data_IF_315654353614
#
_entry.id   IF_315654353614
#
_cell.length_a   1.000
_cell.length_b   1.000
_cell.length_c   1.000
_cell.angle_alpha   90.00
_cell.angle_beta   90.00
_cell.angle_gamma   90.00
#
_symmetry.space_group_name_H-M   'P 1'
#
loop_
_entity.id
_entity.type
_entity.pdbx_description
1 polymer ?
#
# COMPACT_ATOMS: atom_id res chain seq x y z
N UNK A 1 -3.71 4.84 -28.33
CA UNK A 1 -2.54 3.72 -28.61
C UNK A 1 -1.59 4.46 -29.58
N UNK A 2 -0.99 5.12 -28.44
CA UNK A 2 0.43 5.86 -28.86
C UNK A 2 1.54 4.99 -29.84
N UNK A 3 1.53 3.64 -29.03
CA UNK A 3 2.73 3.18 -29.65
C UNK A 3 2.07 1.24 -30.46
N UNK A 4 0.55 1.12 -30.30
CA UNK A 4 0.52 -0.23 -30.91
C UNK A 4 0.93 -1.49 -30.39
N UNK A 5 0.53 -0.99 -28.99
CA UNK A 5 0.76 -2.40 -28.17
C UNK A 5 -0.60 -3.00 -28.02
N UNK A 6 0.06 -4.43 -27.71
CA UNK A 6 -1.50 -5.22 -27.28
C UNK A 6 -0.76 -5.16 -26.06
N UNK A 7 -1.40 -4.86 -24.48
CA UNK A 7 -1.21 -5.06 -23.34
C UNK A 7 -1.75 -6.11 -22.74
N UNK A 8 -1.01 -7.19 -22.51
CA UNK A 8 -1.64 -8.03 -21.08
C UNK A 8 -2.04 -7.59 -20.17
N UNK A 9 -3.01 -7.64 -18.99
CA UNK A 9 -3.05 -7.47 -17.48
C UNK A 9 -2.95 -8.68 -17.15
N UNK A 10 -2.16 -9.15 -15.73
CA UNK A 10 -1.99 -9.92 -14.76
C UNK A 10 -2.23 -9.75 -13.85
N UNK A 11 -3.14 -9.24 -13.09
CA UNK A 11 -3.77 -8.83 -12.24
C UNK A 11 -3.41 -10.09 -10.70
N UNK A 12 -2.91 -9.54 -9.31
CA UNK A 12 -2.57 -10.26 -8.66
C UNK A 12 -3.20 -9.75 -6.80
N UNK A 13 -3.19 -10.47 -5.86
CA UNK A 13 -4.08 -9.45 -4.63
C UNK A 13 -3.02 -9.07 -4.17
N UNK A 14 -1.57 -9.12 -3.54
CA UNK A 14 -1.08 -7.66 -3.18
C UNK A 14 0.17 -7.31 -3.97
N UNK A 15 1.03 -6.48 -3.25
CA UNK A 15 2.60 -6.72 -3.56
C UNK A 15 3.28 -7.43 -3.62
N UNK A 16 3.04 -7.94 -1.84
CA UNK A 16 4.18 -9.55 -1.50
C UNK A 16 3.64 -10.43 -2.15
N UNK A 17 2.46 -10.66 -3.03
CA UNK A 17 1.97 -11.48 -3.81
C UNK A 17 2.73 -12.05 -5.41
N UNK A 18 3.02 -10.36 -5.56
CA UNK A 18 3.46 -9.91 -6.63
C UNK A 18 5.06 -10.12 -6.93
N UNK A 19 5.31 -9.69 -5.68
CA UNK A 19 6.77 -9.86 -5.56
C UNK A 19 7.22 -11.34 -5.60
N UNK A 20 6.55 -11.99 -4.68
CA UNK A 20 6.65 -13.52 -4.31
C UNK A 20 7.04 -14.47 -5.84
N UNK A 21 5.83 -14.17 -6.57
CA UNK A 21 5.23 -14.99 -7.75
C UNK A 21 6.42 -14.87 -9.05
N UNK A 22 7.32 -13.03 -9.02
CA UNK A 22 8.64 -13.42 -10.13
C UNK A 22 9.30 -13.72 -9.49
N UNK A 23 9.67 -13.82 -8.18
CA UNK A 23 10.91 -14.53 -7.84
C UNK A 23 10.64 -16.05 -7.81
N UNK A 24 9.70 -16.34 -7.33
CA UNK A 24 9.49 -17.81 -7.90
C UNK A 24 9.29 -18.26 -9.48
N UNK A 25 9.07 -17.56 -10.38
CA UNK A 25 8.69 -17.80 -11.63
C UNK A 25 10.84 -17.33 -11.95
N UNK A 26 11.40 -17.00 -11.43
CA UNK A 26 12.74 -16.55 -11.89
C UNK A 26 12.74 -15.48 -13.34
N UNK A 27 14.12 -16.07 -14.24
CA UNK A 27 13.90 -16.29 -15.48
C UNK A 27 13.03 -17.02 -16.37
N UNK A 28 12.00 -17.42 -15.72
CA UNK A 28 11.12 -17.87 -16.63
C UNK A 28 10.01 -17.56 -16.61
N UNK A 29 9.86 -16.18 -16.31
CA UNK A 29 8.41 -15.24 -16.10
C UNK A 29 8.31 -14.60 -17.69
N UNK A 30 7.24 -14.72 -18.17
CA UNK A 30 7.01 -14.41 -19.16
C UNK A 30 6.31 -12.85 -19.52
N UNK A 31 6.25 -12.11 -17.60
CA UNK A 31 6.06 -10.62 -17.52
C UNK A 31 7.22 -10.04 -17.92
N UNK A 32 7.05 -8.50 -18.94
CA UNK A 32 7.72 -7.65 -19.30
C UNK A 32 8.02 -6.15 -17.54
N UNK A 33 6.97 -5.89 -17.53
CA UNK A 33 7.13 -5.12 -16.43
C UNK A 33 6.07 -5.63 -15.26
N UNK A 34 6.79 -5.40 -13.75
CA UNK A 34 6.14 -5.62 -12.54
C UNK A 34 5.40 -4.24 -12.09
N UNK A 35 4.32 -4.05 -11.78
CA UNK A 35 3.82 -2.97 -11.47
C UNK A 35 3.07 -3.10 -10.20
N UNK A 36 2.75 -2.28 -9.14
CA UNK A 36 2.45 -2.68 -8.40
C UNK A 36 3.20 -3.00 -6.89
N UNK A 37 4.62 -3.03 -6.91
CA UNK A 37 5.43 -2.76 -5.93
C UNK A 37 5.45 -1.41 -4.68
N UNK A 38 5.45 -1.85 -3.85
CA UNK A 38 4.84 -0.70 -2.64
C UNK A 38 6.58 -0.78 -1.98
N UNK A 39 6.65 0.72 -1.36
CA UNK A 39 8.71 0.73 -0.49
C UNK A 39 9.16 0.18 0.51
N UNK A 40 8.16 -0.95 0.71
CA UNK A 40 8.80 -1.98 2.28
C UNK A 40 9.08 -3.20 1.47
N UNK A 41 8.95 -3.48 0.54
CA UNK A 41 9.15 -4.19 -0.60
C UNK A 41 10.62 -3.87 -1.43
N UNK A 42 10.82 -2.74 -1.36
CA UNK A 42 12.02 -2.37 -2.01
C UNK A 42 13.32 -3.08 -1.97
N UNK A 43 13.69 -3.03 -0.84
CA UNK A 43 14.86 -3.59 -0.56
C UNK A 43 14.99 -5.15 -0.86
N UNK A 44 13.92 -6.18 -1.32
CA UNK A 44 13.22 -7.31 -1.23
C UNK A 44 13.85 -7.33 -2.73
N UNK A 45 13.09 -6.26 -3.86
CA UNK A 45 12.91 -6.68 -4.99
C UNK A 45 14.22 -6.25 -5.48
N UNK A 46 15.05 -5.17 -4.94
CA UNK A 46 16.23 -4.99 -5.62
C UNK A 46 17.77 -5.88 -5.53
N UNK A 47 17.22 -7.08 -4.43
CA UNK A 47 18.17 -7.78 -3.82
C UNK A 47 17.88 -9.28 -4.59
N UNK A 48 16.34 -9.46 -5.34
CA UNK A 48 16.22 -10.29 -6.06
C UNK A 48 17.28 -10.02 -7.41
N UNK A 49 17.79 -9.02 -7.66
CA UNK A 49 18.36 -9.13 -9.16
C UNK A 49 17.88 -9.63 -10.29
N UNK A 50 16.24 -9.50 -10.23
CA UNK A 50 15.59 -9.46 -11.18
C UNK A 50 15.10 -8.68 -12.19
N UNK A 51 15.50 -7.21 -11.73
CA UNK A 51 15.28 -6.16 -12.51
C UNK A 51 16.22 -5.40 -13.53
N UNK A 52 16.07 -4.90 -14.42
CA UNK A 52 17.14 -3.48 -14.86
C UNK A 52 16.68 -2.17 -14.51
N UNK A 53 17.96 -1.51 -14.83
CA UNK A 53 17.75 0.40 -15.06
C UNK A 53 16.56 0.60 -15.98
N UNK A 54 15.61 1.51 -15.53
CA UNK A 54 14.97 1.93 -16.78
C UNK A 54 15.84 3.51 -17.26
N UNK A 55 15.57 3.58 -18.89
CA UNK A 55 16.27 4.39 -19.26
C UNK A 55 15.34 6.07 -19.14
N UNK A 56 14.66 6.42 -18.31
CA UNK A 56 14.26 7.36 -18.31
C UNK A 56 15.12 8.51 -17.19
N UNK A 57 15.76 9.61 -18.11
CA UNK A 57 16.28 10.82 -17.64
C UNK A 57 15.43 11.82 -16.83
N UNK A 58 16.14 12.53 -15.92
CA UNK A 58 15.34 13.38 -14.93
C UNK A 58 14.08 13.34 -13.73
N UNK A 59 13.98 11.99 -13.74
CA UNK A 59 12.49 11.17 -13.08
C UNK A 59 12.69 12.23 -11.37
N UNK A 60 13.08 12.65 -11.17
CA UNK A 60 13.70 13.20 -9.85
C UNK A 60 12.73 14.47 -9.92
N UNK A 61 12.65 15.53 -11.20
CA UNK A 61 12.25 16.68 -11.88
C UNK A 61 10.34 16.47 -12.22
N UNK A 62 10.36 15.52 -12.60
CA UNK A 62 8.96 15.21 -13.02
C UNK A 62 7.92 14.74 -12.07
N UNK A 63 8.75 13.79 -11.26
CA UNK A 63 7.57 13.01 -10.23
C UNK A 63 7.57 13.88 -8.71
N UNK A 64 6.80 14.59 -8.43
CA UNK A 64 6.36 15.17 -7.09
C UNK A 64 6.40 14.12 -5.92
N UNK A 65 6.79 13.82 -5.18
CA UNK A 65 6.99 12.69 -3.92
C UNK A 65 7.76 13.27 -2.96
N UNK A 66 6.61 12.81 -1.61
CA UNK A 66 6.76 13.43 -0.24
C UNK A 66 8.67 13.29 0.47
N UNK A 67 8.99 12.51 -0.65
CA UNK A 67 10.48 11.76 0.11
C UNK A 67 11.24 11.79 -1.06
N UNK A 68 12.67 11.98 -1.05
CA UNK A 68 13.54 11.65 -2.34
C UNK A 68 14.11 10.39 -2.86
N UNK A 69 13.52 10.35 -4.18
CA UNK A 69 13.64 8.78 -4.66
C UNK A 69 14.78 9.18 -5.76
N UNK A 70 15.83 7.66 -5.33
CA UNK A 70 17.13 7.57 -6.31
C UNK A 70 16.82 6.28 -6.72
N UNK A 71 16.07 5.42 -7.24
CA UNK A 71 16.22 4.50 -7.84
C UNK A 71 16.37 4.45 -9.26
N UNK A 72 17.19 3.68 -9.80
CA UNK A 72 17.53 3.63 -11.53
C UNK A 72 16.76 2.93 -12.14
N UNK A 73 16.54 1.58 -10.97
CA UNK A 73 15.76 0.13 -11.65
C UNK A 73 14.28 0.28 -11.38
N UNK A 74 13.78 1.17 -10.04
CA UNK A 74 12.42 1.30 -9.97
C UNK A 74 11.86 3.05 -10.39
N UNK A 75 10.92 3.03 -10.90
CA UNK A 75 10.23 4.28 -11.15
C UNK A 75 8.63 4.21 -10.32
N UNK A 76 8.49 5.40 -9.47
CA UNK A 76 7.55 5.45 -8.42
C UNK A 76 6.57 6.18 -9.82
N UNK A 77 5.20 5.86 -9.71
CA UNK A 77 4.11 6.38 -10.16
C UNK A 77 2.88 6.62 -9.40
N UNK A 78 3.23 6.03 -8.24
CA UNK A 78 1.79 6.56 -7.34
C UNK A 78 2.27 6.70 -5.64
N UNK A 79 1.62 7.59 -4.84
CA UNK A 79 1.55 7.59 -3.94
C UNK A 79 0.44 7.43 -2.83
N UNK A 80 0.46 7.45 -1.49
CA UNK A 80 -0.77 7.61 -0.50
C UNK A 80 0.01 7.48 0.84
N UNK A 81 -1.11 7.98 1.73
CA UNK A 81 -0.28 7.38 2.97
C UNK A 81 -1.21 6.21 3.50
N UNK A 82 -1.01 5.72 4.47
CA UNK A 82 -1.49 4.51 5.53
C UNK A 82 -2.53 5.56 6.40
N UNK A 83 -3.92 5.33 6.81
CA UNK A 83 -4.61 5.94 7.27
C UNK A 83 -5.96 4.70 7.91
N UNK A 84 -6.04 4.70 8.77
CA UNK A 84 -7.77 4.15 9.38
C UNK A 84 -8.41 5.13 9.02
N UNK A 85 -9.69 4.39 7.97
CA UNK A 85 -10.89 5.05 7.69
C UNK A 85 -11.87 4.64 8.09
N UNK A 86 -13.15 5.72 7.89
CA UNK A 86 -13.91 5.41 8.98
C UNK A 86 -15.30 6.24 8.76
N UNK A 87 -16.91 5.72 8.97
CA UNK A 87 -17.80 6.83 8.28
C UNK A 87 -18.11 7.71 9.53
N UNK A 88 -17.79 9.21 8.99
CA UNK A 88 -17.82 10.33 10.02
C UNK A 88 -19.15 10.38 10.54
N UNK A 89 -20.45 10.02 9.94
CA UNK A 89 -22.34 10.11 10.52
C UNK A 89 -21.93 9.14 11.54
N UNK A 90 -20.81 8.22 12.00
CA UNK A 90 -21.20 7.19 13.03
C UNK A 90 -19.98 7.44 14.39
N UNK A 91 -18.61 7.59 13.62
CA UNK A 91 -17.89 8.27 14.36
C UNK A 91 -17.77 9.61 14.11
N UNK A 92 -18.08 10.25 14.93
CA UNK A 92 -17.99 11.70 15.55
C UNK A 92 -16.50 11.95 16.00
N UNK A 93 -15.88 11.59 16.72
CA UNK A 93 -14.42 11.66 17.36
C UNK A 93 -13.82 10.58 16.72
N UNK A 94 -12.77 10.86 15.49
CA UNK A 94 -12.09 9.71 15.39
C UNK A 94 -10.75 9.92 16.48
N UNK A 95 -10.07 9.08 16.14
CA UNK A 95 -8.80 8.95 17.00
C UNK A 95 -7.93 10.01 16.00
N UNK A 96 -6.85 11.20 16.89
CA UNK A 96 -6.05 11.62 16.21
C UNK A 96 -5.02 11.57 16.06
N UNK A 97 -4.03 10.67 16.70
CA UNK A 97 -2.89 9.85 16.70
C UNK A 97 -3.48 7.92 16.97
N UNK A 98 -2.15 7.84 16.66
CA UNK A 98 -2.07 6.55 17.16
C UNK A 98 -2.33 5.91 18.61
N UNK A 99 -1.79 6.95 19.41
CA UNK A 99 -1.95 6.80 20.72
C UNK A 99 -3.37 6.55 21.11
N UNK A 100 -4.41 7.68 20.39
CA UNK A 100 -5.51 7.74 21.05
C UNK A 100 -6.24 6.64 20.37
N UNK A 101 -5.61 6.23 19.03
CA UNK A 101 -6.26 4.90 18.47
C UNK A 101 -6.65 3.36 19.95
N UNK A 102 -5.13 3.68 20.09
CA UNK A 102 -4.47 2.42 21.18
C UNK A 102 -5.26 2.48 22.36
N UNK A 103 -5.84 4.06 22.33
CA UNK A 103 -5.99 4.24 24.25
C UNK A 103 -7.72 4.06 24.12
N UNK A 104 -8.22 4.55 23.32
CA UNK A 104 -10.01 4.35 22.78
C UNK A 104 -10.25 3.12 23.09
N UNK A 105 -11.45 3.25 23.97
CA UNK A 105 -11.99 2.18 24.33
C UNK A 105 -13.06 1.68 23.56
N UNK A 106 -13.76 1.94 22.88
CA UNK A 106 -14.92 1.58 21.97
C UNK A 106 -14.41 1.66 20.57
N UNK A 107 -13.70 1.83 19.51
CA UNK A 107 -13.45 1.35 18.26
C UNK A 107 -12.94 -0.13 18.17
N UNK A 108 -14.16 -0.67 17.34
CA UNK A 108 -13.93 -1.82 16.74
C UNK A 108 -12.84 -1.40 15.51
N UNK A 109 -11.73 -2.23 15.28
CA UNK A 109 -10.74 -2.15 14.52
C UNK A 109 -10.39 -3.34 13.48
N UNK A 110 -10.37 -3.37 12.19
CA UNK A 110 -10.33 -4.53 11.14
C UNK A 110 -8.94 -3.71 10.36
N UNK A 111 -7.92 -4.85 10.70
CA UNK A 111 -6.67 -4.36 10.21
C UNK A 111 -6.13 -6.14 9.17
N UNK A 112 -5.15 -6.00 8.47
CA UNK A 112 -4.72 -6.98 7.59
C UNK A 112 -3.79 -7.62 7.92
N UNK A 113 -3.77 -8.84 8.19
CA UNK A 113 -2.21 -9.22 7.97
C UNK A 113 -0.86 -9.25 7.28
N UNK A 114 0.11 -8.50 8.53
CA UNK A 114 1.00 -8.18 7.14
C UNK A 114 2.06 -8.74 6.27
N UNK A 115 1.80 -10.52 6.38
CA UNK A 115 2.46 -11.64 5.69
C UNK A 115 1.85 -11.61 4.30
N UNK A 116 0.54 -10.70 4.21
CA UNK A 116 -0.22 -10.89 3.28
C UNK A 116 -0.95 -9.72 2.21
N UNK A 117 -0.57 -8.93 2.94
CA UNK A 117 -1.64 -7.09 2.58
C UNK A 117 -0.35 -6.37 2.94
N UNK A 118 -0.62 -5.43 1.46
CA UNK A 118 0.74 -4.37 1.94
C UNK A 118 0.19 -3.26 3.07
N UNK A 119 -1.29 -2.83 3.54
CA UNK A 119 -1.66 -1.80 4.71
C UNK A 119 -0.85 -2.83 5.76
N UNK A 120 -1.57 -3.95 5.94
CA UNK A 120 -0.98 -4.88 7.07
C UNK A 120 0.65 -4.76 7.18
N UNK A 121 1.48 -5.48 6.43
CA UNK A 121 2.81 -4.59 6.76
C UNK A 121 3.01 -2.93 7.09
N UNK A 122 2.22 -2.16 6.08
CA UNK A 122 2.70 -0.86 6.29
C UNK A 122 2.50 -0.54 7.98
N UNK A 123 1.20 -0.78 8.63
CA UNK A 123 1.15 -0.47 10.03
C UNK A 123 1.65 -1.75 10.94
N UNK A 124 2.75 -2.64 10.52
CA UNK A 124 3.72 -3.28 10.95
C UNK A 124 4.85 -2.23 11.48
N UNK A 125 5.42 -1.76 10.11
CA UNK A 125 6.38 -0.38 9.96
C UNK A 125 5.90 0.24 10.37
N UNK A 126 4.94 0.94 10.73
CA UNK A 126 4.82 2.42 11.08
C UNK A 126 4.38 2.28 12.71
N UNK A 127 4.16 1.45 13.46
CA UNK A 127 3.74 1.24 14.76
C UNK A 127 5.38 0.85 15.15
N UNK A 128 6.36 0.41 14.34
CA UNK A 128 7.55 -0.02 14.77
C UNK A 128 8.42 1.23 14.54
N UNK A 129 8.26 2.41 13.68
CA UNK A 129 8.59 3.79 13.56
C UNK A 129 8.17 4.35 14.61
N UNK A 130 7.48 4.75 14.99
CA UNK A 130 6.64 5.47 16.19
C UNK A 130 6.98 5.05 17.47
N UNK A 131 7.48 4.46 17.41
CA UNK A 131 7.48 3.07 19.33
C UNK A 131 8.79 2.20 19.30
N UNK A 132 9.29 1.88 18.35
CA UNK A 132 10.36 1.57 18.26
C UNK A 132 10.55 0.19 19.36
N UNK A 133 11.46 0.47 20.40
CA UNK A 133 11.41 -1.07 21.25
C UNK A 133 10.26 -1.15 21.90
N UNK A 134 9.17 -0.01 22.60
CA UNK A 134 7.77 -0.44 22.82
C UNK A 134 6.81 -0.92 22.07
N UNK A 135 7.29 -0.72 20.61
CA UNK A 135 6.28 -0.76 19.78
C UNK A 135 5.48 -2.10 19.97
N UNK A 136 6.03 -3.55 20.55
CA UNK A 136 5.44 -5.03 21.02
C UNK A 136 4.07 -4.87 21.83
N UNK A 137 4.80 -3.65 23.19
CA UNK A 137 3.51 -3.44 24.20
C UNK A 137 2.39 -2.45 23.61
N UNK A 138 2.74 -1.86 22.73
CA UNK A 138 1.62 -1.14 21.65
C UNK A 138 0.87 -1.88 21.19
N UNK A 139 1.59 -2.86 20.11
CA UNK A 139 1.03 -3.76 19.31
C UNK A 139 -0.26 -4.79 20.81
N UNK A 140 -0.10 -5.07 21.94
CA UNK A 140 -0.91 -5.71 22.63
C UNK A 140 -1.94 -4.78 23.11
N UNK A 141 -1.66 -3.82 23.19
CA UNK A 141 -3.03 -2.73 23.36
C UNK A 141 -3.79 -2.61 22.21
N UNK A 142 -3.72 -2.33 21.09
CA UNK A 142 -4.01 -2.30 20.14
C UNK A 142 -4.89 -3.63 19.53
N UNK A 143 -4.14 -4.82 19.72
CA UNK A 143 -4.90 -6.07 19.60
C UNK A 143 -6.33 -6.53 20.57
N UNK A 144 -6.85 -5.39 21.33
CA UNK A 144 -7.57 -5.53 22.29
C UNK A 144 -9.08 -5.04 21.47
N UNK A 145 -8.50 -4.42 20.53
CA UNK A 145 -9.65 -3.66 19.54
C UNK A 145 -9.42 -4.04 18.35
N UNK A 146 -8.85 -4.89 18.02
CA UNK A 146 -8.88 -5.04 16.94
C UNK A 146 -9.57 -6.71 16.73
N UNK A 147 -11.33 -6.75 16.20
CA UNK A 147 -11.64 -7.46 16.02
C UNK A 147 -11.51 -8.94 14.89
N UNK A 148 -11.13 -8.15 13.94
CA UNK A 148 -10.48 -9.40 12.43
C UNK A 148 -8.93 -8.90 12.09
N UNK A 149 -8.58 -10.07 11.55
CA UNK A 149 -7.00 -9.84 10.91
C UNK A 149 -7.20 -10.39 9.73
N UNK A 150 -7.57 -9.58 8.22
CA UNK A 150 -7.72 -10.19 7.45
C UNK A 150 -7.07 -10.79 6.20
N UNK A 151 -6.91 -11.51 5.46
CA UNK A 151 -6.00 -11.96 4.51
C UNK A 151 -5.43 -10.61 3.43
N UNK A 152 -6.43 -10.10 3.35
CA UNK A 152 -6.71 -8.44 2.16
C UNK A 152 -7.12 -7.70 2.85
N UNK A 153 -7.09 -7.04 2.36
CA UNK A 153 -7.62 -5.31 2.09
C UNK A 153 -9.00 -5.79 1.78
N UNK A 154 -9.29 -5.95 0.75
CA UNK A 154 -10.94 -6.41 -0.01
C UNK A 154 -11.81 -6.49 0.78
N UNK A 155 -11.84 -7.72 1.74
CA UNK A 155 -11.78 -8.54 2.64
C UNK A 155 -12.44 -7.52 3.92
N UNK A 156 -11.53 -6.95 4.50
CA UNK A 156 -11.69 -5.63 5.74
C UNK A 156 -12.27 -4.75 5.77
N UNK A 157 -12.00 -3.99 4.12
CA UNK A 157 -12.83 -3.24 3.74
C UNK A 157 -14.27 -3.01 3.16
N UNK A 158 -14.72 -4.01 2.99
CA UNK A 158 -16.15 -4.24 2.55
C UNK A 158 -16.86 -5.22 2.74
N UNK A 159 -16.30 -6.33 3.52
CA UNK A 159 -16.93 -7.31 4.33
C UNK A 159 -16.70 -6.87 6.28
N UNK A 160 -16.02 -6.36 6.83
CA UNK A 160 -15.70 -6.17 7.67
C UNK A 160 -16.85 -3.83 8.11
N UNK A 161 -15.73 -3.22 7.02
CA UNK A 161 -16.07 -1.91 7.48
C UNK A 161 -17.15 -1.32 7.06
N UNK A 162 -17.26 -1.77 5.68
CA UNK A 162 -18.61 -1.17 4.60
C UNK A 162 -19.95 -2.35 5.35
N UNK A 163 -19.99 -3.05 5.83
CA UNK A 163 -20.90 -4.19 6.39
C UNK A 163 -21.51 -3.15 7.93
N UNK A 164 -20.53 -2.67 8.15
CA UNK A 164 -21.08 -1.65 9.96
C UNK A 164 -20.13 -3.07 10.64
N UNK A 165 -19.64 -3.98 10.56
CA UNK A 165 -18.96 -5.07 11.77
C UNK A 165 -18.09 -3.97 12.17
N UNK A 166 -17.00 -3.33 11.56
CA UNK A 166 -15.90 -2.66 12.36
C UNK A 166 -16.32 -0.81 12.01
N UNK A 167 -15.53 -0.26 12.97
CA UNK A 167 -15.99 1.22 13.41
C UNK A 167 -14.51 1.98 12.54
N UNK A 168 -13.55 1.21 12.29
CA UNK A 168 -12.02 1.68 11.81
C UNK A 168 -11.66 0.63 10.92
N UNK A 169 -11.19 0.72 9.63
CA UNK A 169 -10.44 0.03 8.77
C UNK A 169 -9.26 0.38 8.60
N UNK A 170 -8.00 -0.24 8.36
CA UNK A 170 -6.81 0.15 7.58
C UNK A 170 -7.04 0.21 6.39
N UNK A 171 -6.72 1.36 5.84
CA UNK A 171 -6.50 1.43 4.39
C UNK A 171 -5.51 2.62 4.36
N UNK A 172 -5.99 3.61 3.38
CA UNK A 172 -5.46 4.67 2.65
C UNK A 172 -6.10 5.64 3.08
N UNK A 173 -5.44 7.07 3.30
CA UNK A 173 -6.09 8.41 3.02
C UNK A 173 -7.07 8.64 1.84
N UNK A 174 -6.52 8.82 0.92
CA UNK A 174 -6.96 8.65 -0.83
C UNK A 174 -8.38 7.61 -1.09
N UNK A 175 -8.48 6.77 0.53
CA UNK A 175 -10.21 5.88 -0.23
C UNK A 175 -11.36 6.70 0.11
N UNK A 176 -11.13 7.65 0.82
CA UNK A 176 -12.92 8.48 0.96
C UNK A 176 -12.50 9.41 -0.53
N UNK A 177 -11.52 9.62 -1.23
CA UNK A 177 -11.93 9.85 -2.53
C UNK A 177 -12.67 9.07 -3.80
N UNK A 178 -12.17 7.86 -3.58
CA UNK A 178 -12.78 7.00 -4.43
C UNK A 178 -14.33 6.71 -3.91
N UNK A 179 -14.94 6.54 -2.87
CA UNK A 179 -16.21 6.76 -2.36
C UNK A 179 -16.76 8.09 -3.07
N UNK A 180 -15.96 9.31 -2.92
CA UNK A 180 -16.63 10.76 -3.08
C UNK A 180 -16.85 10.53 -4.96
N UNK A 181 -15.74 10.21 -5.59
CA UNK A 181 -15.63 10.07 -7.15
C UNK A 181 -16.87 9.47 -7.92
N UNK A 182 -16.84 7.90 -6.80
CA UNK A 182 -17.28 6.87 -8.29
C UNK A 182 -18.85 6.82 -7.31
N UNK A 183 -19.16 7.12 -6.04
CA UNK A 183 -20.43 6.85 -5.28
C UNK A 183 -21.16 7.85 -4.85
N UNK A 184 -20.60 9.00 -5.36
CA UNK A 184 -20.87 10.05 -4.80
C UNK A 184 -21.28 10.52 -2.67
N UNK A 185 -20.53 9.32 -1.86
CA UNK A 185 -20.19 9.34 -1.10
C UNK A 185 -19.33 10.36 -0.16
N UNK A 186 -20.09 10.77 0.51
CA UNK A 186 -18.92 11.97 1.48
C UNK A 186 -18.94 11.59 2.90
N UNK A 187 -19.47 10.48 3.77
CA UNK A 187 -19.81 9.58 4.57
C UNK A 187 -18.30 9.31 5.11
N UNK A 188 -17.36 8.53 4.05
CA UNK A 188 -16.12 8.31 4.44
C UNK A 188 -14.87 9.09 4.18
N UNK A 189 -14.61 8.87 5.40
CA UNK A 189 -13.37 10.22 6.00
C UNK A 189 -11.94 9.08 5.90
N UNK A 190 -11.03 9.59 6.37
CA UNK A 190 -9.64 9.27 6.95
C UNK A 190 -9.19 9.80 8.20
N UNK A 191 -8.73 8.93 9.04
CA UNK A 191 -8.37 9.77 10.39
C UNK A 191 -6.64 10.11 9.75
N UNK A 192 -6.04 11.37 9.95
CA UNK A 192 -5.00 12.32 9.37
C UNK A 192 -4.35 12.26 11.37
N UNK A 193 -3.26 11.38 11.49
CA UNK A 193 -2.67 11.88 12.82
C UNK A 193 -2.18 13.09 12.76
N UNK A 194 -1.16 13.43 14.13
CA UNK A 194 -0.54 14.26 14.65
C UNK A 194 0.59 14.34 14.57
N UNK A 195 1.26 12.75 14.75
CA UNK A 195 2.53 12.52 14.23
C UNK A 195 2.98 12.18 12.78
N UNK A 196 1.72 12.31 11.97
CA UNK A 196 1.93 11.95 10.77
C UNK A 196 1.61 10.51 10.38
N UNK A 197 1.31 10.49 9.13
CA UNK A 197 0.43 8.64 8.56
C UNK A 197 1.79 8.16 7.47
N UNK A 198 1.77 6.94 7.60
CA UNK A 198 3.06 6.34 7.23
C UNK A 198 2.81 6.35 5.61
N UNK A 199 4.12 6.56 4.78
CA UNK A 199 3.39 7.26 3.68
C UNK A 199 3.69 5.59 3.22
N UNK A 200 2.93 5.37 1.69
CA UNK A 200 3.31 4.54 1.08
C UNK A 200 3.42 4.53 -0.51
N UNK A 201 4.69 4.54 -1.28
CA UNK A 201 4.68 4.90 -2.40
C UNK A 201 4.87 3.30 -3.59
N UNK A 202 4.15 3.40 -4.49
CA UNK A 202 3.64 2.38 -5.76
C UNK A 202 4.39 2.62 -6.75
N UNK A 203 5.65 1.51 -6.66
CA UNK A 203 6.52 2.12 -8.37
C UNK A 203 6.92 0.76 -8.81
N UNK A 204 7.28 0.39 -10.06
CA UNK A 204 7.62 -0.44 -10.70
C UNK A 204 8.62 -0.51 -11.95
N UNK A 205 9.07 -1.83 -12.20
CA UNK A 205 10.32 -2.47 -12.40
C UNK A 205 10.10 -2.76 -14.01
N UNK A 206 11.01 -3.11 -14.84
CA UNK A 206 11.55 -3.89 -16.08
C UNK A 206 12.18 -5.09 -15.29
N UNK A 207 11.23 -6.15 -15.89
CA UNK A 207 12.40 -7.24 -15.81
C UNK A 207 13.21 -7.97 -17.20
N UNK A 208 14.74 -8.13 -16.18
CA UNK A 208 15.73 -8.29 -16.95
C UNK A 208 15.67 -9.32 -18.01
N UNK A 209 14.56 -10.73 -18.03
CA UNK A 209 14.31 -11.25 -18.99
C UNK A 209 13.20 -10.91 -19.77
N UNK A 210 12.78 -10.12 -19.93
CA UNK A 210 12.01 -9.44 -20.73
C UNK A 210 12.27 -9.07 -21.94
N UNK A 211 11.86 -9.83 -23.36
CA UNK A 211 12.61 -9.72 -24.74
C UNK A 211 12.19 -8.28 -25.22
N UNK A 212 11.06 -7.42 -24.67
CA UNK A 212 10.35 -6.37 -24.81
C UNK A 212 10.74 -4.81 -24.03
N UNK A 213 12.26 -5.37 -23.75
CA UNK A 213 12.57 -4.19 -22.70
C UNK A 213 12.54 -2.47 -23.26
N UNK A 214 12.35 -2.33 -24.62
CA UNK A 214 12.35 -1.07 -25.40
C UNK A 214 11.04 -0.77 -24.86
N UNK A 215 10.12 -1.32 -25.40
CA UNK A 215 8.61 -1.26 -25.11
C UNK A 215 8.20 -1.08 -23.62
N UNK A 216 8.91 -1.87 -23.09
CA UNK A 216 9.02 -1.54 -21.10
C UNK A 216 9.07 -0.13 -20.81
N UNK A 217 10.44 0.50 -21.27
CA UNK A 217 10.54 1.56 -21.10
C UNK A 217 9.76 2.54 -21.53
N UNK A 218 9.15 2.71 -22.62
CA UNK A 218 8.63 3.45 -23.27
C UNK A 218 6.59 3.49 -22.47
N UNK A 219 6.79 2.45 -22.16
CA UNK A 219 5.18 1.87 -21.11
C UNK A 219 5.91 3.11 -19.68
N UNK A 220 6.86 2.43 -18.97
CA UNK A 220 6.82 3.60 -17.82
C UNK A 220 7.02 5.14 -17.91
#
# INVERSE_FOLDING_TARGET
>A
DKYNIDLELIAVDSAATLLNKVILEGTNTKADIVLGLDMNLFDSADKSGLFINHSLDNLENDIMLPIKWNSKIFVPYNYGYFAFVYNNTKLLNPPKSMDELINSTDARIVIQDPRTSTPGLGLLIWMKALYGNDAKNKWVKLNKKVISVTKGWTDAYYNFFMAGEADLVLSYSTSPAAHIMFEENYEISAAIFEEGNYVSIEFAGILKSSNNQRMANNFL
#
